data_IF_523146613156
#
_entry.id   IF_523146613156
#
_cell.length_a   1.000
_cell.length_b   1.000
_cell.length_c   1.000
_cell.angle_alpha   90.00
_cell.angle_beta   90.00
_cell.angle_gamma   90.00
#
_symmetry.space_group_name_H-M   'P 1'
#
loop_
_entity.id
_entity.type
_entity.pdbx_description
1 polymer ?
#
# COMPACT_ATOMS: atom_id res chain seq x y z
N UNK A 1 -27.75 -14.96 -28.69
CA UNK A 1 -28.44 -15.12 -27.10
C UNK A 1 -27.58 -16.15 -26.50
N UNK A 2 -26.72 -17.33 -26.72
CA UNK A 2 -25.84 -17.59 -25.31
C UNK A 2 -24.89 -17.07 -25.12
N UNK A 3 -24.04 -15.73 -25.67
CA UNK A 3 -23.20 -14.92 -25.13
C UNK A 3 -23.72 -14.25 -24.26
N UNK A 4 -25.26 -13.06 -24.65
CA UNK A 4 -25.95 -12.42 -23.79
C UNK A 4 -26.32 -12.76 -22.74
N UNK A 5 -26.91 -14.53 -22.31
CA UNK A 5 -27.55 -15.14 -21.47
C UNK A 5 -25.66 -15.17 -20.22
N UNK A 6 -24.40 -15.17 -20.87
CA UNK A 6 -23.66 -15.38 -19.80
C UNK A 6 -23.25 -13.98 -19.54
N UNK A 7 -23.17 -12.88 -20.60
CA UNK A 7 -23.17 -11.36 -19.54
C UNK A 7 -23.73 -11.27 -19.16
N UNK A 8 -25.19 -11.52 -19.15
CA UNK A 8 -26.41 -11.24 -18.25
C UNK A 8 -25.97 -11.63 -16.77
N UNK A 9 -25.56 -13.03 -16.58
CA UNK A 9 -25.03 -13.63 -15.49
C UNK A 9 -24.02 -13.33 -15.14
N UNK A 10 -22.66 -12.58 -15.94
CA UNK A 10 -22.01 -12.07 -15.24
C UNK A 10 -22.09 -10.31 -14.33
N UNK A 11 -23.26 -10.19 -15.00
CA UNK A 11 -23.10 -8.96 -14.41
C UNK A 11 -24.45 -9.04 -13.23
N UNK A 12 -24.90 -9.80 -13.60
CA UNK A 12 -26.07 -10.23 -12.17
C UNK A 12 -25.01 -10.53 -10.70
N UNK A 13 -24.09 -11.71 -11.30
CA UNK A 13 -23.01 -12.15 -10.25
C UNK A 13 -22.43 -10.83 -9.49
N UNK A 14 -21.95 -9.88 -10.40
CA UNK A 14 -21.35 -8.69 -9.89
C UNK A 14 -22.10 -7.67 -9.07
N UNK A 15 -23.15 -7.40 -9.35
CA UNK A 15 -23.94 -6.14 -8.92
C UNK A 15 -25.05 -7.38 -7.37
N UNK A 16 -24.74 -8.70 -6.99
CA UNK A 16 -24.78 -8.66 -5.72
C UNK A 16 -23.88 -9.10 -4.87
N UNK A 17 -22.84 -9.50 -5.62
CA UNK A 17 -21.41 -8.89 -4.81
C UNK A 17 -21.19 -7.57 -4.31
N UNK A 18 -21.73 -6.54 -5.13
CA UNK A 18 -21.57 -5.18 -4.90
C UNK A 18 -22.65 -4.96 -3.91
N UNK A 19 -23.69 -5.21 -3.72
CA UNK A 19 -24.96 -5.09 -2.73
C UNK A 19 -24.84 -5.65 -1.65
N UNK A 20 -24.22 -6.78 -1.40
CA UNK A 20 -23.96 -7.57 -0.35
C UNK A 20 -22.42 -7.07 0.80
N UNK A 21 -21.27 -6.06 -0.30
CA UNK A 21 -20.48 -5.48 0.37
C UNK A 21 -21.03 -4.33 0.82
N UNK A 22 -21.85 -3.52 0.58
CA UNK A 22 -22.71 -2.01 1.01
C UNK A 22 -23.48 -2.16 1.66
N UNK A 23 -24.13 -3.58 2.09
CA UNK A 23 -24.85 -4.07 3.11
C UNK A 23 -23.67 -4.15 4.64
N UNK A 24 -22.84 -4.92 4.40
CA UNK A 24 -21.59 -5.19 5.26
C UNK A 24 -20.85 -3.74 5.92
N UNK A 25 -20.81 -2.80 4.94
CA UNK A 25 -20.28 -1.68 5.18
C UNK A 25 -21.00 -0.97 6.06
N UNK A 26 -22.66 -1.01 5.84
CA UNK A 26 -23.32 -0.18 6.23
C UNK A 26 -23.38 -0.61 7.80
N UNK A 27 -23.98 -2.11 7.79
CA UNK A 27 -23.72 -2.92 9.32
C UNK A 27 -22.40 -2.46 9.74
N UNK A 28 -21.10 -2.24 9.73
CA UNK A 28 -19.66 -2.00 10.14
C UNK A 28 -20.18 -0.62 10.88
N UNK A 29 -20.65 0.62 9.58
CA UNK A 29 -20.86 1.84 9.69
C UNK A 29 -21.40 1.92 11.15
N UNK A 30 -22.83 1.20 11.24
CA UNK A 30 -23.71 1.24 12.62
C UNK A 30 -23.25 0.65 13.53
N UNK A 31 -22.27 -0.03 13.96
CA UNK A 31 -21.28 -0.68 15.11
C UNK A 31 -20.73 0.35 15.45
N UNK A 32 -19.86 1.38 14.79
CA UNK A 32 -18.95 2.44 14.28
C UNK A 32 -19.84 3.46 15.44
N UNK A 33 -20.81 3.53 14.77
CA UNK A 33 -21.63 4.96 14.99
C UNK A 33 -22.22 4.64 16.35
N UNK A 34 -22.38 2.98 16.81
CA UNK A 34 -22.54 2.79 18.53
C UNK A 34 -21.69 2.64 19.00
N UNK A 35 -20.20 2.83 18.84
CA UNK A 35 -19.11 3.04 19.74
C UNK A 35 -18.63 1.51 19.66
N UNK A 36 -19.50 0.27 19.46
CA UNK A 36 -19.09 -1.18 19.33
C UNK A 36 -17.96 -1.08 18.47
N UNK A 37 -16.59 -0.23 18.54
CA UNK A 37 -15.50 0.01 17.86
C UNK A 37 -14.76 -1.32 17.42
N UNK A 38 -14.54 -2.62 17.63
CA UNK A 38 -14.24 -3.72 17.85
C UNK A 38 -14.90 -4.61 16.94
N UNK A 39 -16.32 -4.77 16.89
CA UNK A 39 -16.94 -5.29 16.07
C UNK A 39 -17.20 -4.38 14.82
N UNK A 40 -16.97 -3.47 14.47
CA UNK A 40 -16.86 -2.81 13.41
C UNK A 40 -15.74 -3.19 12.68
N UNK A 41 -14.47 -3.18 13.29
CA UNK A 41 -12.94 -3.56 12.90
C UNK A 41 -13.45 -4.88 12.33
N UNK A 42 -14.38 -5.74 13.02
CA UNK A 42 -14.42 -7.74 12.48
C UNK A 42 -15.28 -7.01 11.22
N UNK A 43 -16.25 -6.23 11.06
CA UNK A 43 -17.24 -6.22 9.80
C UNK A 43 -16.42 -5.57 8.48
N UNK A 44 -15.39 -4.53 8.91
CA UNK A 44 -14.54 -3.99 7.69
C UNK A 44 -13.67 -5.15 7.35
N UNK A 45 -13.04 -5.69 7.99
CA UNK A 45 -12.41 -6.65 8.35
C UNK A 45 -12.67 -7.83 6.96
N UNK A 46 -13.65 -8.36 7.24
CA UNK A 46 -14.76 -9.08 6.61
C UNK A 46 -14.67 -9.19 5.16
N UNK A 47 -15.36 -7.47 4.90
CA UNK A 47 -15.00 -7.05 3.57
C UNK A 47 -13.72 -7.30 2.39
N UNK A 48 -12.65 -6.92 3.55
CA UNK A 48 -11.33 -7.24 2.80
C UNK A 48 -11.05 -8.37 2.72
N UNK A 49 -11.58 -9.42 3.09
CA UNK A 49 -11.58 -10.49 2.79
C UNK A 49 -12.44 -11.38 1.81
N UNK A 50 -13.27 -10.59 1.06
CA UNK A 50 -13.99 -10.60 -0.29
C UNK A 50 -13.66 -9.64 -0.94
N UNK A 51 -11.71 -9.56 -0.61
CA UNK A 51 -10.69 -8.78 -1.62
C UNK A 51 -11.08 -7.39 -2.26
N UNK A 52 -12.07 -6.79 -1.61
CA UNK A 52 -12.62 -5.17 -1.69
C UNK A 52 -11.79 -4.28 -1.02
N UNK A 53 -10.90 -3.38 -1.72
CA UNK A 53 -10.44 -2.49 -1.43
C UNK A 53 -10.78 -1.00 -1.37
N UNK A 54 -11.22 -0.31 -0.79
CA UNK A 54 -11.46 1.21 -0.73
C UNK A 54 -11.15 2.56 -0.28
N UNK A 55 -10.60 3.67 -0.57
CA UNK A 55 -9.93 4.28 0.42
C UNK A 55 -11.12 4.37 1.90
N UNK A 56 -12.36 4.67 1.09
CA UNK A 56 -13.33 4.88 2.66
C UNK A 56 -13.55 3.65 3.10
N UNK A 57 -12.91 2.53 2.94
CA UNK A 57 -13.03 0.93 3.88
C UNK A 57 -12.09 1.25 4.47
N UNK A 58 -10.40 1.58 4.08
CA UNK A 58 -8.83 1.57 5.35
C UNK A 58 -9.23 3.01 5.64
N UNK A 59 -10.35 4.13 5.80
CA UNK A 59 -10.55 5.83 6.76
C UNK A 59 -11.61 4.84 7.74
N UNK A 60 -12.09 4.12 7.25
CA UNK A 60 -12.86 3.67 8.39
C UNK A 60 -12.33 2.77 9.46
N UNK A 61 -11.76 1.92 9.35
CA UNK A 61 -10.61 0.90 9.97
C UNK A 61 -9.70 1.33 10.25
N UNK A 62 -9.04 2.99 9.95
CA UNK A 62 -8.05 3.28 10.40
C UNK A 62 -8.65 4.48 11.61
N UNK A 63 -10.19 4.83 11.38
CA UNK A 63 -10.79 5.19 12.21
C UNK A 63 -11.06 4.79 13.76
N UNK A 64 -11.62 3.09 13.27
CA UNK A 64 -12.15 2.27 14.46
C UNK A 64 -10.50 1.35 15.05
N UNK A 65 -10.08 1.42 14.30
CA UNK A 65 -8.24 1.45 15.10
C UNK A 65 -7.94 2.37 15.96
N UNK A 66 -8.10 3.51 15.69
CA UNK A 66 -7.82 4.69 16.37
C UNK A 66 -8.66 5.06 17.70
N UNK A 67 -10.08 4.60 17.45
CA UNK A 67 -11.21 4.27 18.63
C UNK A 67 -10.17 3.70 19.69
N UNK A 68 -10.35 2.38 19.36
CA UNK A 68 -9.43 1.04 19.63
C UNK A 68 -8.01 1.40 20.70
N UNK A 69 -7.24 2.22 20.62
CA UNK A 69 -6.04 2.79 20.62
C UNK A 69 -4.96 1.57 20.32
N UNK A 70 -5.33 0.87 18.78
CA UNK A 70 -4.51 0.32 18.15
C UNK A 70 -3.70 1.45 17.30
N UNK A 71 -2.88 2.19 17.99
CA UNK A 71 -2.61 3.16 16.58
C UNK A 71 -1.11 2.87 15.22
N UNK A 72 -0.92 2.02 15.25
CA UNK A 72 -0.31 1.40 14.64
C UNK A 72 -0.97 1.00 14.02
N UNK A 73 -2.00 0.06 13.68
CA UNK A 73 -2.81 -0.42 13.02
C UNK A 73 -3.48 0.86 12.18
N UNK A 74 -3.96 1.67 12.75
CA UNK A 74 -4.62 3.01 12.73
C UNK A 74 -3.75 3.84 11.31
N UNK A 75 -2.45 4.33 11.57
CA UNK A 75 -1.39 4.48 10.55
C UNK A 75 -1.47 3.60 9.71
N UNK A 76 -1.28 2.54 9.43
CA UNK A 76 -1.32 1.63 8.72
C UNK A 76 -2.50 1.65 7.36
N UNK A 77 -3.50 1.70 8.18
CA UNK A 77 -4.80 1.99 7.09
C UNK A 77 -5.14 3.23 6.58
N UNK A 78 -4.65 4.32 7.46
CA UNK A 78 -4.43 5.82 6.91
C UNK A 78 -3.48 6.08 5.85
N UNK A 79 -2.44 5.40 5.62
CA UNK A 79 -1.52 5.04 4.80
C UNK A 79 -1.65 4.44 3.39
N UNK A 80 -2.90 3.65 3.46
CA UNK A 80 -3.40 2.42 2.79
C UNK A 80 -4.44 2.81 2.21
N UNK A 81 -5.60 3.90 2.89
CA UNK A 81 -6.31 4.88 2.10
C UNK A 81 -5.67 5.91 1.21
N UNK A 82 -4.85 6.74 1.77
CA UNK A 82 -4.20 7.77 1.01
C UNK A 82 -2.72 7.13 -0.18
N UNK A 83 -3.31 5.78 -0.25
CA UNK A 83 -2.46 4.98 -1.07
C UNK A 83 -3.66 4.93 -2.31
N UNK A 84 -4.67 5.13 -2.31
CA UNK A 84 -5.72 4.85 -3.03
C UNK A 84 -6.71 6.38 -3.53
N UNK A 85 -6.45 7.13 -2.78
CA UNK A 85 -6.64 8.82 -2.25
C UNK A 85 -5.40 9.49 -1.90
N UNK A 86 -4.43 9.75 -3.17
CA UNK A 86 -3.04 10.30 -2.33
C UNK A 86 -3.66 11.94 -2.06
N UNK A 87 -4.72 12.90 -2.67
CA UNK A 87 -4.96 14.05 -2.25
C UNK A 87 -6.78 14.41 -1.70
N UNK A 88 -6.43 13.54 -0.71
CA UNK A 88 -7.49 13.77 0.46
C UNK A 88 -7.69 14.64 1.83
N UNK A 89 -7.53 15.03 1.81
CA UNK A 89 -7.29 15.66 2.84
C UNK A 89 -7.68 15.99 4.47
N UNK A 90 -8.68 15.63 4.32
CA UNK A 90 -9.15 14.89 5.90
C UNK A 90 -8.34 13.27 6.17
N UNK A 91 -8.06 12.56 5.53
CA UNK A 91 -6.80 11.52 5.25
C UNK A 91 -5.55 11.89 5.72
N UNK A 92 -4.95 13.24 5.17
CA UNK A 92 -3.83 13.17 5.43
C UNK A 92 -3.74 14.22 6.83
N UNK A 93 -5.00 15.19 7.52
CA UNK A 93 -5.15 15.76 8.76
C UNK A 93 -5.65 14.31 9.75
N UNK A 94 -6.31 13.64 9.70
CA UNK A 94 -6.12 12.24 10.15
C UNK A 94 -4.98 11.42 10.71
N UNK A 95 -4.12 11.31 9.72
CA UNK A 95 -2.92 10.48 9.47
C UNK A 95 -1.86 11.38 10.45
N UNK A 96 -2.04 12.61 10.41
CA UNK A 96 -1.37 13.43 11.00
C UNK A 96 -1.60 13.85 12.85
N UNK A 97 -2.67 13.75 12.94
CA UNK A 97 -3.08 13.67 14.25
C UNK A 97 -2.53 12.16 15.13
N UNK A 98 -3.06 10.98 14.38
CA UNK A 98 -2.70 9.67 15.02
C UNK A 98 -1.26 9.80 14.57
N UNK A 99 -0.49 10.21 13.88
CA UNK A 99 1.21 10.54 14.20
C UNK A 99 1.94 10.98 14.86
N UNK A 100 0.76 11.87 15.65
CA UNK A 100 1.08 13.43 16.85
C UNK A 100 0.49 12.55 18.14
N UNK A 101 -0.31 11.43 18.37
CA UNK A 101 -0.28 10.46 19.24
C UNK A 101 0.76 9.99 19.31
N UNK A 102 1.42 9.31 18.61
CA UNK A 102 2.80 8.67 18.86
C UNK A 102 4.12 9.17 19.06
N UNK A 103 3.74 10.53 19.03
CA UNK A 103 5.00 11.69 19.50
C UNK A 103 6.36 11.58 20.33
N UNK A 104 5.23 10.85 21.59
CA UNK A 104 5.91 10.71 23.12
C UNK A 104 7.29 9.42 22.35
N UNK A 105 6.86 8.22 21.61
CA UNK A 105 7.39 7.15 21.48
C UNK A 105 8.31 6.89 19.78
N UNK A 106 7.58 7.42 18.95
CA UNK A 106 8.18 7.52 17.33
C UNK A 106 8.97 8.80 17.28
N UNK A 107 9.83 8.93 17.53
CA UNK A 107 10.62 9.60 16.50
C UNK A 107 10.49 8.91 14.99
N UNK A 108 10.61 9.98 13.87
CA UNK A 108 10.45 8.75 12.43
C UNK A 108 11.95 8.41 12.64
N UNK A 109 12.51 7.16 12.66
CA UNK A 109 13.62 6.87 12.73
C UNK A 109 14.40 7.61 11.89
N UNK A 110 15.45 8.24 12.33
CA UNK A 110 15.70 9.43 10.90
C UNK A 110 16.51 8.54 9.83
N UNK A 111 15.96 9.18 8.69
CA UNK A 111 16.66 7.97 7.78
C UNK A 111 18.01 7.90 7.49
N UNK A 112 18.24 6.83 7.61
CA UNK A 112 19.65 6.67 7.69
C UNK A 112 20.65 7.29 6.75
N UNK A 113 21.60 8.62 7.17
CA UNK A 113 22.30 9.03 5.88
C UNK A 113 22.28 8.29 4.57
N UNK A 114 22.67 6.65 4.86
CA UNK A 114 22.89 5.97 3.85
C UNK A 114 21.43 5.64 3.48
N UNK A 115 20.57 5.57 3.78
CA UNK A 115 19.34 5.58 3.00
C UNK A 115 19.06 7.11 2.16
N UNK A 116 19.17 8.19 2.53
CA UNK A 116 18.97 9.22 2.09
C UNK A 116 19.66 9.31 0.94
N UNK A 117 20.98 8.93 0.84
CA UNK A 117 21.99 9.02 -0.07
C UNK A 117 22.15 7.83 -0.84
N UNK A 118 21.52 6.91 -0.52
CA UNK A 118 21.12 5.64 -1.74
C UNK A 118 19.75 5.71 -2.69
N UNK A 119 18.81 6.63 -1.90
CA UNK A 119 17.42 6.94 -2.52
C UNK A 119 17.92 8.01 -3.48
N UNK A 120 18.65 9.48 -3.15
CA UNK A 120 18.87 10.06 -4.03
C UNK A 120 20.00 9.85 -5.31
N UNK A 121 20.78 8.58 -4.86
CA UNK A 121 21.39 8.02 -5.75
C UNK A 121 20.90 6.89 -6.91
N UNK A 122 19.67 6.13 -6.53
CA UNK A 122 19.23 5.41 -7.61
C UNK A 122 18.18 6.75 -8.37
N UNK A 123 17.64 7.55 -7.55
CA UNK A 123 16.95 8.54 -8.33
C UNK A 123 17.32 9.60 -9.27
N UNK A 124 18.92 9.05 -9.41
CA UNK A 124 19.81 10.53 -9.86
C UNK A 124 20.08 10.12 -11.49
N UNK A 125 19.11 8.38 -11.81
CA UNK A 125 19.64 8.48 -13.20
C UNK A 125 18.19 7.28 -13.53
N UNK A 126 18.15 7.18 -15.01
CA UNK A 126 16.53 6.66 -15.26
C UNK A 126 17.14 5.17 -14.82
N UNK A 127 16.33 4.46 -14.95
CA UNK A 127 16.66 3.12 -14.92
C UNK A 127 16.90 2.66 -15.72
N UNK A 128 16.46 2.91 -17.23
CA UNK A 128 17.44 2.49 -19.01
C UNK A 128 18.75 2.94 -18.43
N UNK A 129 18.92 3.97 -18.17
CA UNK A 129 20.80 4.78 -17.76
C UNK A 129 21.26 3.82 -16.93
N UNK A 130 20.35 3.00 -15.95
CA UNK A 130 21.12 2.34 -14.65
C UNK A 130 21.37 0.52 -15.55
N UNK A 131 20.67 0.55 -16.28
CA UNK A 131 20.77 -0.61 -16.75
C UNK A 131 21.98 -0.66 -18.17
N UNK A 132 22.05 0.47 -18.82
CA UNK A 132 23.23 0.78 -19.76
C UNK A 132 24.54 0.46 -18.65
N UNK A 133 24.42 1.72 -18.08
CA UNK A 133 26.24 1.26 -17.30
C UNK A 133 26.53 -0.11 -16.74
N UNK A 134 25.52 -0.77 -16.21
CA UNK A 134 25.88 -1.85 -15.77
C UNK A 134 25.93 -3.21 -16.86
N UNK A 135 25.65 -3.09 -17.96
CA UNK A 135 25.85 -3.86 -19.59
C UNK A 135 27.77 -3.17 -19.27
N UNK A 136 27.91 -1.87 -20.02
CA UNK A 136 29.29 -1.62 -19.67
C UNK A 136 30.01 -2.13 -19.31
N UNK A 137 29.39 -1.65 -17.71
CA UNK A 137 30.66 -2.25 -16.90
C UNK A 137 31.35 -3.97 -16.53
N UNK A 138 30.19 -4.68 -16.98
CA UNK A 138 30.25 -5.92 -17.42
C UNK A 138 31.02 -6.60 -18.57
N UNK A 139 30.90 -5.54 -19.84
CA UNK A 139 31.66 -6.05 -20.84
C UNK A 139 33.36 -4.93 -20.52
N UNK A 140 33.31 -5.02 -19.78
CA UNK A 140 34.66 -4.60 -18.95
C UNK A 140 35.44 -5.51 -18.66
N UNK A 141 34.35 -5.95 -17.61
CA UNK A 141 35.13 -6.93 -16.84
C UNK A 141 35.49 -7.71 -16.99
N UNK A 142 34.56 -8.87 -18.17
CA UNK A 142 34.52 -10.23 -19.34
C UNK A 142 36.29 -9.56 -19.95
N UNK A 143 36.26 -8.56 -20.74
CA UNK A 143 37.69 -8.11 -21.31
C UNK A 143 38.67 -8.08 -20.05
N UNK A 144 38.47 -7.57 -19.22
CA UNK A 144 39.32 -7.86 -18.58
C UNK A 144 39.83 -9.35 -17.87
N UNK A 145 39.03 -10.23 -17.68
CA UNK A 145 39.14 -11.58 -17.26
C UNK A 145 40.03 -12.29 -19.08
N UNK A 146 39.39 -11.87 -20.10
CA UNK A 146 39.92 -11.94 -20.70
C UNK A 146 41.57 -12.37 -21.19
N UNK A 147 41.69 -11.08 -20.87
CA UNK A 147 43.15 -10.32 -20.70
C UNK A 147 44.13 -11.26 -20.19
N UNK A 148 43.23 -10.75 -19.14
CA UNK A 148 43.90 -11.74 -17.91
C UNK A 148 44.71 -13.16 -18.37
N UNK A 149 43.53 -14.10 -18.57
CA UNK A 149 44.04 -15.24 -19.57
C UNK A 149 44.96 -15.80 -20.19
N UNK A 150 44.74 -14.39 -21.77
CA UNK A 150 45.83 -14.59 -22.41
C UNK A 150 46.81 -14.12 -22.12
N UNK A 151 47.47 -13.29 -21.40
CA UNK A 151 48.15 -12.85 -20.47
C UNK A 151 49.77 -13.94 -19.57
N UNK A 152 48.09 -14.49 -19.23
CA UNK A 152 48.78 -15.61 -18.53
C UNK A 152 48.98 -17.15 -19.48
N UNK A 153 48.31 -17.24 -20.20
CA UNK A 153 48.62 -18.55 -21.21
C UNK A 153 49.82 -18.33 -21.79
N UNK A 154 50.39 -17.27 -22.35
CA UNK A 154 51.30 -16.67 -23.42
C UNK A 154 52.82 -16.78 -22.27
#
# INVERSE_FOLDING_TARGET
MRYLSLILLFVLSSLIFASQQDEIMNDANNYYQNKQYEKAIEKYNSILELNFESSALYYNLGNAYFRTNQIGKSILNYERALKLDPNNEDLQYNLAIVKARTADRIKEVPKLFIIEWWEMLISSLSTVMWQVLVLIFYLIFLMSITIYFVTKSG
#
